data_IF_867206322553
#
_entry.id   IF_867206322553
#
_cell.length_a   1.000
_cell.length_b   1.000
_cell.length_c   1.000
_cell.angle_alpha   90.00
_cell.angle_beta   90.00
_cell.angle_gamma   90.00
#
_symmetry.space_group_name_H-M   'P 1'
#
loop_
_entity.id
_entity.type
_entity.pdbx_description
1 polymer ?
#
# COMPACT_ATOMS: atom_id res chain seq x y z
N UNK A 1 -6.32 16.62 -0.14
CA UNK A 1 -6.28 16.81 -2.06
C UNK A 1 -7.88 16.35 -2.22
N UNK A 2 -8.72 17.10 -2.43
CA UNK A 2 -10.35 17.13 -2.23
C UNK A 2 -10.21 17.84 -3.74
N UNK A 3 -10.73 17.08 -5.26
CA UNK A 3 -11.07 18.13 -6.13
C UNK A 3 -10.16 17.24 -7.33
N UNK A 4 -9.43 16.80 -7.66
CA UNK A 4 -8.11 16.34 -8.55
C UNK A 4 -9.00 15.25 -9.13
N UNK A 5 -9.81 14.31 -8.70
CA UNK A 5 -10.48 13.33 -9.31
C UNK A 5 -11.57 13.53 -10.26
N UNK A 6 -12.12 15.13 -10.08
CA UNK A 6 -13.23 15.63 -11.17
C UNK A 6 -12.41 15.77 -12.67
N UNK A 7 -10.91 16.09 -12.52
CA UNK A 7 -10.41 16.12 -13.70
C UNK A 7 -10.87 14.68 -14.35
N UNK A 8 -11.43 14.69 -16.06
CA UNK A 8 -11.32 13.69 -17.15
C UNK A 8 -10.41 12.96 -16.87
N UNK A 9 -8.81 13.84 -17.14
CA UNK A 9 -7.48 12.54 -17.67
C UNK A 9 -7.58 12.29 -16.56
N UNK A 10 -7.86 12.27 -14.69
CA UNK A 10 -7.49 11.52 -14.00
C UNK A 10 -7.93 10.30 -13.85
N UNK A 11 -9.89 10.69 -14.23
CA UNK A 11 -10.77 9.62 -13.97
C UNK A 11 -10.35 8.67 -14.78
N UNK A 12 -10.07 9.39 -16.24
CA UNK A 12 -9.62 8.00 -17.57
C UNK A 12 -8.57 7.23 -16.74
N UNK A 13 -7.63 7.59 -16.57
CA UNK A 13 -6.39 7.32 -15.81
C UNK A 13 -6.49 6.06 -14.79
N UNK A 14 -7.39 6.43 -13.36
CA UNK A 14 -7.75 5.37 -13.12
C UNK A 14 -8.68 4.12 -13.53
N UNK A 15 -10.23 4.49 -13.92
CA UNK A 15 -10.80 3.42 -15.32
C UNK A 15 -9.88 2.67 -15.89
N UNK A 16 -8.79 2.91 -16.40
CA UNK A 16 -8.35 2.18 -17.12
C UNK A 16 -7.42 1.35 -16.32
N UNK A 17 -6.55 1.61 -15.11
CA UNK A 17 -6.15 1.06 -14.17
C UNK A 17 -6.89 -0.02 -13.44
N UNK A 18 -8.26 0.11 -13.05
CA UNK A 18 -9.25 -0.73 -12.92
C UNK A 18 -9.58 -1.70 -14.03
N UNK A 19 -9.80 -1.29 -15.13
CA UNK A 19 -10.14 -2.57 -15.98
C UNK A 19 -8.79 -3.07 -16.84
N UNK A 20 -7.67 -3.06 -16.59
CA UNK A 20 -6.73 -3.27 -16.65
C UNK A 20 -6.03 -4.56 -15.49
N UNK A 21 -6.72 -4.40 -14.70
CA UNK A 21 -6.61 -5.46 -13.41
C UNK A 21 -7.35 -6.75 -13.93
N UNK A 22 -8.51 -6.73 -14.37
CA UNK A 22 -9.00 -7.98 -15.05
C UNK A 22 -8.88 -8.62 -15.92
N UNK A 23 -7.73 -7.88 -16.63
CA UNK A 23 -6.49 -9.11 -17.64
C UNK A 23 -6.21 -10.24 -17.30
N UNK A 24 -6.12 -11.12 -17.96
CA UNK A 24 -5.46 -12.45 -17.16
C UNK A 24 -4.14 -12.41 -16.98
N UNK A 25 -3.77 -11.72 -17.84
CA UNK A 25 -2.09 -11.49 -17.63
C UNK A 25 -1.55 -10.18 -17.01
N UNK A 26 -2.13 -9.28 -16.28
CA UNK A 26 -1.89 -8.20 -15.27
C UNK A 26 -0.65 -8.76 -14.45
N UNK A 27 -1.20 -10.32 -13.77
CA UNK A 27 -0.37 -10.39 -12.83
C UNK A 27 0.74 -10.66 -13.48
N UNK A 28 1.06 -11.16 -14.56
CA UNK A 28 2.93 -11.40 -15.34
C UNK A 28 3.11 -9.90 -15.25
N UNK A 29 2.26 -9.17 -16.22
CA UNK A 29 2.85 -7.85 -16.69
C UNK A 29 3.45 -7.44 -15.77
N UNK A 30 2.49 -7.05 -14.31
CA UNK A 30 2.92 -6.02 -13.40
C UNK A 30 4.34 -6.68 -12.51
N UNK A 31 4.37 -7.59 -12.68
CA UNK A 31 5.95 -8.61 -11.92
C UNK A 31 7.21 -8.32 -12.72
N UNK A 32 6.64 -8.35 -14.42
CA UNK A 32 7.74 -7.46 -15.07
C UNK A 32 8.14 -5.96 -14.69
N UNK A 33 7.08 -5.22 -15.08
CA UNK A 33 7.22 -4.09 -14.87
C UNK A 33 7.89 -3.67 -13.34
N UNK A 34 7.17 -4.34 -12.13
CA UNK A 34 8.04 -4.04 -10.75
C UNK A 34 9.49 -4.47 -10.72
N UNK A 35 9.52 -5.59 -11.11
CA UNK A 35 10.84 -6.01 -11.10
C UNK A 35 11.55 -5.13 -11.81
N UNK A 36 11.47 -4.60 -13.39
CA UNK A 36 12.58 -3.87 -13.93
C UNK A 36 12.42 -2.46 -13.34
N UNK A 37 11.10 -1.57 -13.10
CA UNK A 37 11.54 -0.59 -11.73
C UNK A 37 11.98 -0.72 -10.85
N UNK A 38 12.20 -1.87 -10.05
CA UNK A 38 12.81 -1.84 -8.98
C UNK A 38 14.48 -2.36 -9.49
N UNK A 39 14.71 -2.68 -10.12
CA UNK A 39 16.41 -3.26 -10.95
C UNK A 39 16.78 -1.85 -11.49
N UNK A 40 16.05 -1.31 -12.04
CA UNK A 40 16.63 0.35 -12.51
C UNK A 40 16.80 1.25 -11.69
N UNK A 41 16.10 1.35 -11.04
CA UNK A 41 16.28 2.11 -9.22
C UNK A 41 17.50 1.98 -8.44
N UNK A 42 17.61 0.50 -8.40
CA UNK A 42 18.55 -0.25 -7.52
C UNK A 42 17.98 -0.45 -5.91
N UNK A 43 16.62 -0.71 -6.43
CA UNK A 43 15.89 -0.62 -4.94
C UNK A 43 15.47 -2.00 -5.05
N UNK A 44 15.02 -2.70 -3.73
CA UNK A 44 13.99 -3.60 -3.37
C UNK A 44 13.01 -3.49 -2.73
N UNK A 45 12.28 -2.17 -3.01
CA UNK A 45 10.48 -1.77 -2.16
C UNK A 45 9.92 -1.21 -3.36
N UNK A 46 8.59 -1.59 -3.05
CA UNK A 46 7.23 -1.30 -3.74
C UNK A 46 6.63 -0.70 -2.53
N UNK A 47 5.93 0.35 -3.50
CA UNK A 47 4.54 0.71 -2.62
C UNK A 47 3.13 0.36 -3.53
N UNK A 48 2.42 0.07 -3.37
CA UNK A 48 1.20 0.11 -4.17
C UNK A 48 0.69 1.13 -3.90
N UNK A 49 -0.27 1.61 -4.54
CA UNK A 49 -1.19 2.89 -4.66
C UNK A 49 -0.54 4.44 -4.36
N UNK A 50 -0.30 5.13 -5.80
CA UNK A 50 0.09 6.42 -5.48
C UNK A 50 -1.18 7.10 -5.18
N UNK A 51 -2.36 7.00 -5.90
CA UNK A 51 -3.85 7.32 -5.64
C UNK A 51 -4.70 6.02 -6.02
N UNK A 52 -5.62 5.89 -5.29
CA UNK A 52 -6.78 4.96 -5.06
C UNK A 52 -6.40 4.32 -3.61
N UNK A 53 -7.41 2.93 -4.14
CA UNK A 53 -7.29 2.14 -2.79
C UNK A 53 -7.94 0.69 -3.72
N UNK A 54 -7.75 -0.22 -2.65
CA UNK A 54 -8.37 -1.61 -3.42
C UNK A 54 -10.20 -1.50 -3.95
N UNK A 55 -10.28 -2.30 -4.76
CA UNK A 55 -11.76 -1.88 -5.00
C UNK A 55 -12.88 -3.96 -5.25
N UNK A 56 -11.60 -4.40 -4.92
CA UNK A 56 -12.35 -5.55 -4.85
C UNK A 56 -11.38 -6.72 -3.89
N UNK A 57 -11.95 -7.97 -3.08
CA UNK A 57 -11.38 -9.01 -2.77
C UNK A 57 -10.36 -9.39 -4.13
N UNK A 58 -10.77 -9.89 -4.86
CA UNK A 58 -9.60 -10.40 -6.51
C UNK A 58 -9.12 -9.63 -6.35
N UNK A 59 -8.72 -7.96 -6.64
CA UNK A 59 -7.85 -7.08 -6.78
C UNK A 59 -6.46 -7.22 -5.75
N UNK A 60 -7.04 -8.00 -4.43
CA UNK A 60 -5.84 -8.13 -3.16
C UNK A 60 -5.36 -9.28 -3.70
N UNK A 61 -5.90 -10.76 -4.07
CA UNK A 61 -5.34 -11.44 -4.51
C UNK A 61 -4.48 -11.51 -5.69
N UNK A 62 -4.98 -10.73 -6.56
CA UNK A 62 -4.07 -10.39 -7.52
C UNK A 62 -2.45 -9.87 -7.14
N UNK A 63 -2.79 -9.03 -6.19
CA UNK A 63 -1.81 -8.26 -5.57
C UNK A 63 -0.76 -9.33 -5.14
N UNK A 64 -1.29 -10.13 -3.98
CA UNK A 64 -0.71 -11.05 -3.74
C UNK A 64 0.03 -12.22 -4.52
N UNK A 65 -0.45 -12.23 -5.37
CA UNK A 65 -0.03 -13.52 -6.71
C UNK A 65 0.95 -12.68 -7.10
N UNK A 66 1.16 -11.27 -7.39
CA UNK A 66 2.47 -10.08 -7.57
C UNK A 66 3.38 -10.92 -6.66
N UNK A 67 3.28 -10.36 -5.43
CA UNK A 67 4.17 -10.64 -4.46
C UNK A 67 4.89 -11.62 -4.28
N UNK A 68 4.11 -12.73 -4.35
CA UNK A 68 4.64 -14.08 -4.53
C UNK A 68 5.61 -14.18 -5.23
N UNK A 69 5.45 -13.75 -6.65
CA UNK A 69 6.33 -14.09 -8.24
C UNK A 69 7.41 -12.91 -7.73
N UNK A 70 7.40 -11.91 -7.01
CA UNK A 70 8.37 -10.80 -6.93
C UNK A 70 9.34 -11.15 -4.85
N UNK A 71 9.62 -12.12 -4.61
CA UNK A 71 9.99 -12.40 -3.26
C UNK A 71 11.39 -11.77 -2.92
N UNK A 72 12.09 -10.88 -3.60
CA UNK A 72 13.05 -10.32 -2.95
C UNK A 72 12.52 -8.71 -3.03
N UNK A 73 11.62 -8.37 -3.58
CA UNK A 73 11.39 -7.01 -3.18
C UNK A 73 10.25 -7.02 -2.04
N UNK A 74 10.21 -6.19 -1.51
CA UNK A 74 9.21 -5.67 -0.06
C UNK A 74 8.63 -4.73 -0.79
N UNK A 75 7.11 -5.45 -0.25
CA UNK A 75 6.18 -4.61 -0.92
C UNK A 75 5.26 -3.60 0.30
N UNK A 76 4.80 -2.58 -0.25
CA UNK A 76 3.53 -1.59 0.87
C UNK A 76 2.74 -1.93 0.69
N UNK A 77 1.58 -1.85 0.99
CA UNK A 77 0.26 -1.51 0.72
C UNK A 77 -0.77 -1.05 1.12
N UNK A 78 -0.76 0.39 1.55
CA UNK A 78 -1.64 1.16 2.48
C UNK A 78 -3.07 1.21 1.98
N UNK A 79 -4.22 1.21 2.23
CA UNK A 79 -5.61 0.92 2.55
C UNK A 79 -6.22 1.18 3.43
N UNK A 80 -7.10 1.69 3.33
CA UNK A 80 -8.39 2.04 4.21
C UNK A 80 -10.16 1.00 3.97
N UNK A 81 -9.34 0.06 2.87
CA UNK A 81 -10.88 -0.85 2.53
C UNK A 81 -10.30 -2.13 3.05
N UNK A 82 -10.88 -2.16 4.81
CA UNK A 82 -10.69 -3.29 5.85
C UNK A 82 -11.55 -4.24 5.16
N UNK A 83 -12.87 -4.27 4.46
CA UNK A 83 -13.79 -5.16 4.24
C UNK A 83 -13.42 -6.45 3.38
N UNK A 84 -12.52 -5.61 2.59
CA UNK A 84 -11.65 -6.50 1.54
C UNK A 84 -10.36 -7.57 1.78
N UNK A 85 -9.65 -6.73 3.00
CA UNK A 85 -8.60 -7.30 3.80
C UNK A 85 -8.87 -8.50 4.65
N UNK A 86 -10.59 -8.13 5.23
CA UNK A 86 -11.52 -9.38 5.98
C UNK A 86 -12.02 -10.16 4.97
N UNK A 87 -12.33 -10.40 3.77
CA UNK A 87 -12.60 -11.26 3.19
C UNK A 87 -11.56 -12.24 2.45
N UNK A 88 -10.27 -12.01 2.39
CA UNK A 88 -9.21 -13.00 2.46
C UNK A 88 -8.75 -13.34 3.23
N UNK A 89 -9.00 -14.56 3.23
CA UNK A 89 -8.80 -15.98 3.83
C UNK A 89 -7.58 -16.66 3.53
N UNK A 90 -6.80 -16.58 2.62
CA UNK A 90 -5.47 -17.07 2.37
C UNK A 90 -4.56 -16.27 3.04
N UNK A 91 -3.02 -17.45 3.02
CA UNK A 91 -1.76 -16.21 3.66
C UNK A 91 -1.09 -15.42 2.54
N UNK A 92 -1.06 -13.70 3.80
CA UNK A 92 -0.23 -13.22 2.98
C UNK A 92 1.29 -13.03 3.50
N UNK A 93 2.06 -13.13 2.22
CA UNK A 93 3.20 -13.72 1.72
C UNK A 93 4.16 -12.31 2.40
N UNK A 94 5.30 -12.96 3.30
CA UNK A 94 6.31 -12.38 4.32
C UNK A 94 6.56 -10.53 3.58
N UNK A 95 6.84 -10.56 2.14
CA UNK A 95 7.28 -9.39 1.97
C UNK A 95 6.35 -8.87 1.29
N UNK A 96 4.73 -8.48 1.86
CA UNK A 96 3.90 -8.20 1.38
C UNK A 96 3.51 -7.61 3.03
N UNK A 97 3.67 -6.13 3.21
CA UNK A 97 3.07 -5.22 4.73
C UNK A 97 1.87 -4.38 3.94
N UNK A 98 0.82 -5.32 4.56
CA UNK A 98 -0.64 -4.38 4.58
C UNK A 98 -0.37 -3.61 5.77
N UNK A 99 -0.91 -2.11 5.10
CA UNK A 99 -1.43 -1.03 6.63
C UNK A 99 -2.71 -0.50 6.04
N UNK A 100 -3.47 -0.88 7.45
CA UNK A 100 -4.89 -0.10 7.37
C UNK A 100 -4.54 1.53 8.54
N UNK A 101 -4.83 2.19 6.89
CA UNK A 101 -4.92 3.02 7.07
C UNK A 101 -6.08 4.07 8.14
N UNK A 102 -5.94 4.96 9.10
CA UNK A 102 -7.18 5.53 10.02
C UNK A 102 -7.98 6.60 8.80
N UNK A 103 -8.95 6.92 9.18
CA UNK A 103 -9.54 8.12 8.18
C UNK A 103 -9.76 9.26 8.59
N UNK A 104 -9.01 9.59 10.07
CA UNK A 104 -9.34 11.08 10.99
C UNK A 104 -7.96 10.69 11.43
N UNK A 105 -7.59 12.45 11.20
CA UNK A 105 -6.40 12.80 12.15
C UNK A 105 -6.71 12.38 13.46
N UNK A 106 -5.27 12.22 14.22
CA UNK A 106 -5.28 12.10 15.68
C UNK A 106 -6.34 10.91 16.11
N UNK A 107 -6.77 10.15 15.49
CA UNK A 107 -7.43 8.67 15.31
C UNK A 107 -6.64 7.64 16.61
N UNK A 108 -7.03 7.10 16.89
CA UNK A 108 -5.79 5.80 17.18
C UNK A 108 -5.77 4.50 16.09
N UNK A 109 -5.21 3.92 16.11
CA UNK A 109 -4.75 2.99 15.14
C UNK A 109 -6.00 1.98 15.28
N UNK A 110 -6.07 1.74 13.61
CA UNK A 110 -7.64 1.21 13.81
C UNK A 110 -7.61 0.14 14.47
N UNK A 111 -8.88 -0.29 14.95
CA UNK A 111 -9.10 -1.71 16.05
C UNK A 111 -9.11 -2.92 14.54
N UNK A 112 -8.07 -3.78 14.15
CA UNK A 112 -7.41 -4.73 13.56
C UNK A 112 -7.27 -5.86 14.22
N UNK A 113 -7.28 -6.19 15.43
CA UNK A 113 -7.33 -7.65 15.93
C UNK A 113 -7.84 -8.84 15.31
N UNK A 114 -8.47 -8.28 14.35
CA UNK A 114 -9.00 -9.85 13.80
C UNK A 114 -8.21 -10.01 11.99
N UNK A 115 -7.51 -8.55 11.76
CA UNK A 115 -6.69 -8.80 10.61
C UNK A 115 -5.32 -8.95 10.05
N UNK A 116 -4.85 -9.20 11.67
CA UNK A 116 -3.26 -9.76 11.88
C UNK A 116 -2.59 -9.13 10.22
N UNK A 117 -2.51 -7.71 10.58
CA UNK A 117 -1.74 -6.76 9.53
C UNK A 117 -1.50 -5.33 10.31
N UNK A 118 -0.61 -4.90 9.87
CA UNK A 118 -0.16 -3.73 10.49
C UNK A 118 -1.37 -2.20 10.50
N UNK A 119 -1.31 -0.92 10.83
CA UNK A 119 -2.09 -0.29 11.15
C UNK A 119 -0.74 1.40 10.21
N UNK A 120 -1.65 2.50 10.32
CA UNK A 120 -0.85 3.73 10.14
C UNK A 120 -2.13 5.12 10.34
N UNK A 121 -1.26 5.63 11.21
CA UNK A 121 -2.32 6.99 11.71
C UNK A 121 -2.22 8.51 11.25
N UNK A 122 -2.58 8.79 11.59
CA UNK A 122 -1.84 10.79 11.33
C UNK A 122 -2.03 11.51 12.14
N UNK A 123 -1.23 12.08 12.68
CA UNK A 123 -0.75 13.08 14.22
C UNK A 123 -1.24 12.49 15.11
N UNK A 124 -0.88 11.41 15.49
CA UNK A 124 -1.19 10.28 16.94
C UNK A 124 0.05 10.42 17.78
N UNK A 125 0.27 10.31 18.85
CA UNK A 125 1.63 10.24 19.69
C UNK A 125 2.23 8.95 19.76
N UNK A 126 1.15 7.40 19.02
CA UNK A 126 1.88 6.52 19.76
C UNK A 126 2.42 5.76 18.08
N UNK A 127 3.47 4.83 18.36
CA UNK A 127 3.81 4.22 17.11
C UNK A 127 5.32 4.73 16.83
N UNK A 128 5.82 4.13 15.46
CA UNK A 128 6.63 4.49 14.71
C UNK A 128 6.28 6.21 14.24
N UNK A 129 7.34 6.90 14.53
CA UNK A 129 7.16 8.31 14.15
C UNK A 129 7.66 8.35 12.94
N UNK A 130 6.93 8.85 11.56
CA UNK A 130 7.12 8.88 10.43
C UNK A 130 8.22 10.54 10.66
N UNK A 131 9.83 10.29 10.01
CA UNK A 131 10.54 11.50 9.70
C UNK A 131 10.80 11.57 8.47
N UNK A 132 9.69 11.15 7.83
CA UNK A 132 10.21 12.42 5.79
C UNK A 132 9.68 13.66 6.13
N UNK A 133 9.13 14.18 6.75
CA UNK A 133 8.98 15.86 6.71
C UNK A 133 9.81 16.63 7.15
N UNK A 134 10.94 15.64 8.30
CA UNK A 134 12.03 16.33 8.20
C UNK A 134 13.51 15.80 7.39
N UNK A 135 12.95 15.39 6.41
CA UNK A 135 13.55 14.88 5.24
C UNK A 135 13.46 15.32 4.00
N UNK A 136 12.73 16.60 3.82
CA UNK A 136 12.17 17.52 2.81
C UNK A 136 11.02 16.43 2.19
N UNK A 137 10.40 15.94 2.78
CA UNK A 137 9.45 14.64 2.36
C UNK A 137 9.63 13.52 1.81
N UNK A 138 11.16 13.15 2.24
CA UNK A 138 11.29 11.52 1.09
C UNK A 138 11.41 10.88 2.32
N UNK A 139 11.66 9.35 2.16
CA UNK A 139 11.43 8.49 2.68
C UNK A 139 13.28 8.31 3.24
N UNK A 140 14.48 8.83 2.63
CA UNK A 140 15.39 8.57 2.91
C UNK A 140 15.43 6.65 2.77
N UNK A 141 16.45 6.83 4.12
CA UNK A 141 17.07 5.18 4.19
C UNK A 141 15.90 4.36 5.13
N UNK A 142 14.51 4.98 5.35
CA UNK A 142 13.68 4.43 6.18
C UNK A 142 12.73 3.98 5.44
N UNK A 143 12.52 2.58 5.97
CA UNK A 143 11.58 1.76 4.99
C UNK A 143 10.77 1.21 5.93
N UNK A 144 10.22 1.78 7.15
CA UNK A 144 9.28 1.11 8.63
C UNK A 144 7.96 0.91 8.20
N UNK A 145 7.56 1.64 6.83
CA UNK A 145 6.37 1.15 5.95
C UNK A 145 5.77 -0.09 5.58
N UNK A 146 7.37 -0.69 5.18
CA UNK A 146 7.12 -2.06 4.53
C UNK A 146 7.80 -2.95 5.61
N UNK A 147 7.90 -2.92 6.89
CA UNK A 147 8.13 -3.53 8.11
C UNK A 147 7.15 -4.12 9.10
N UNK A 148 6.68 -5.74 8.70
CA UNK A 148 5.21 -6.06 9.33
C UNK A 148 5.59 -5.83 10.87
N UNK A 149 7.20 -6.00 11.11
CA UNK A 149 7.60 -5.93 12.64
C UNK A 149 7.12 -4.49 13.18
N UNK A 150 6.98 -3.51 12.71
CA UNK A 150 6.14 -2.14 13.07
C UNK A 150 4.79 -2.21 13.24
N UNK A 151 4.11 -2.41 14.45
CA UNK A 151 2.42 -2.23 14.20
C UNK A 151 1.89 -1.49 13.64
N UNK A 152 2.27 -0.21 13.96
CA UNK A 152 1.77 1.16 13.63
C UNK A 152 2.55 2.37 13.19
N UNK A 153 2.96 2.80 12.01
CA UNK A 153 3.35 4.03 11.45
C UNK A 153 2.84 5.14 11.49
N UNK A 154 2.92 6.45 12.45
CA UNK A 154 2.33 7.50 12.61
C UNK A 154 2.80 8.55 11.82
N UNK A 155 1.72 9.03 10.62
CA UNK A 155 2.26 10.25 9.15
C UNK A 155 2.04 11.68 9.98
N UNK A 156 3.38 12.26 10.12
CA UNK A 156 2.49 14.01 10.64
C UNK A 156 1.90 14.52 9.35
N UNK A 157 1.00 15.60 10.14
CA UNK A 157 0.37 16.49 8.79
C UNK A 157 0.77 16.95 7.76
N UNK A 158 0.50 16.70 7.00
CA UNK A 158 1.08 17.66 5.80
C UNK A 158 0.50 18.85 6.26
#
# INVERSE_FOLDING_TARGET
MRGNYLYPSVRSGLTKRLEAIENLRWVEAMTLLIESRCRNRGVKYFRWFDSGDLQSTDMLSRIIAVCKRTPDINHWLPTQERAFVRQFNDDIPSNLCIRISTTKVSSPPAANRRLNVQTSTIDHKEGFQCRAKDRGNSCGPCRACWQRTIPNVNYPQH
#
